data_IF_378849991024
#
_entry.id   IF_378849991024
#
_cell.length_a   1.000
_cell.length_b   1.000
_cell.length_c   1.000
_cell.angle_alpha   90.00
_cell.angle_beta   90.00
_cell.angle_gamma   90.00
#
_symmetry.space_group_name_H-M   'P 1'
#
loop_
_entity.id
_entity.type
_entity.pdbx_description
1 polymer ?
#
# COMPACT_ATOMS: atom_id res chain seq x y z
N UNK A 1 -7.58 -53.13 0.19
CA UNK A 1 -6.75 -51.67 0.03
C UNK A 1 -6.75 -51.29 1.65
N UNK A 2 -5.34 -50.99 1.85
CA UNK A 2 -4.77 -51.01 3.32
C UNK A 2 -5.36 -49.66 3.85
N UNK A 3 -5.83 -50.12 4.97
CA UNK A 3 -6.12 -49.19 6.15
C UNK A 3 -5.40 -48.36 6.49
N UNK A 4 -4.04 -48.13 6.43
CA UNK A 4 -2.79 -47.42 6.80
C UNK A 4 -2.86 -46.50 5.42
N UNK A 5 -3.40 -46.40 4.14
CA UNK A 5 -3.17 -45.83 3.20
C UNK A 5 -4.09 -44.30 3.74
N UNK A 6 -4.97 -44.62 3.81
CA UNK A 6 -6.38 -43.37 4.27
C UNK A 6 -5.75 -42.93 5.79
N UNK A 7 -5.12 -43.66 6.36
CA UNK A 7 -4.60 -42.21 7.33
C UNK A 7 -3.49 -41.62 7.06
N UNK A 8 -2.59 -41.93 6.17
CA UNK A 8 -1.15 -41.38 5.61
C UNK A 8 -1.82 -39.99 4.64
N UNK A 9 -3.10 -40.35 3.48
CA UNK A 9 -3.70 -38.73 2.84
C UNK A 9 -4.31 -38.10 4.06
N UNK A 10 -4.94 -38.60 5.04
CA UNK A 10 -5.65 -37.47 6.23
C UNK A 10 -4.44 -36.69 7.11
N UNK A 11 -3.53 -37.11 7.17
CA UNK A 11 -2.43 -36.81 7.66
C UNK A 11 -1.46 -35.49 6.83
N UNK A 12 -1.72 -35.63 5.76
CA UNK A 12 -1.35 -34.67 4.70
C UNK A 12 -1.86 -33.79 4.25
N UNK A 13 -3.22 -33.89 4.02
CA UNK A 13 -4.44 -32.65 4.60
C UNK A 13 -4.35 -31.71 5.56
N UNK A 14 -3.85 -32.43 6.96
CA UNK A 14 -4.12 -31.28 7.93
C UNK A 14 -3.29 -29.70 7.89
N UNK A 15 -2.15 -29.82 7.11
CA UNK A 15 -0.81 -28.78 6.63
C UNK A 15 -1.63 -27.68 5.84
N UNK A 16 -2.54 -27.67 5.54
CA UNK A 16 -2.97 -26.70 4.27
C UNK A 16 -4.15 -24.99 5.50
N UNK A 17 -2.98 -24.98 6.47
CA UNK A 17 -3.08 -23.25 6.84
C UNK A 17 -2.75 -22.52 6.21
N UNK A 18 -3.74 -22.21 4.72
CA UNK A 18 -3.22 -20.64 4.58
C UNK A 18 -3.25 -19.42 5.33
N UNK A 19 -2.66 -19.22 6.08
CA UNK A 19 -2.69 -17.94 6.53
C UNK A 19 -2.69 -16.76 5.29
N UNK A 20 -3.79 -15.57 5.97
CA UNK A 20 -4.35 -14.70 5.32
C UNK A 20 -3.23 -13.41 5.41
N UNK A 21 -2.67 -13.18 4.09
CA UNK A 21 -1.84 -12.24 3.87
C UNK A 21 -2.40 -10.77 3.43
N UNK A 22 -3.22 -11.12 3.33
CA UNK A 22 -4.09 -9.61 2.83
C UNK A 22 -4.54 -8.51 4.42
N UNK A 23 -4.46 -7.69 4.35
CA UNK A 23 -5.32 -6.65 5.33
C UNK A 23 -6.35 -5.63 4.00
N UNK A 24 -7.63 -5.69 5.21
CA UNK A 24 -8.59 -4.87 4.62
C UNK A 24 -8.66 -3.84 5.18
N UNK A 25 -8.47 -2.66 4.70
CA UNK A 25 -8.89 -1.12 5.40
C UNK A 25 -10.02 -0.73 5.25
N UNK A 26 -10.78 0.47 6.02
CA UNK A 26 -12.53 0.06 5.97
C UNK A 26 -12.73 1.39 4.79
N UNK A 27 -11.56 1.86 4.03
CA UNK A 27 -12.10 2.93 3.12
C UNK A 27 -11.93 1.55 1.73
N UNK A 28 -11.77 0.23 1.87
CA UNK A 28 -11.74 -0.48 1.10
C UNK A 28 -10.28 -0.65 0.50
N UNK A 29 -9.05 -0.22 0.24
CA UNK A 29 -7.72 -0.32 0.37
C UNK A 29 -7.38 -2.04 0.82
N UNK A 30 -6.28 -1.69 0.51
CA UNK A 30 -5.73 -3.64 0.54
C UNK A 30 -4.39 -3.45 0.67
N UNK A 31 -3.56 -4.45 1.72
CA UNK A 31 -1.94 -4.09 1.89
C UNK A 31 -1.71 -5.97 2.14
N UNK A 32 -0.87 -6.43 0.79
CA UNK A 32 -0.41 -7.61 0.78
C UNK A 32 0.82 -7.79 1.70
N UNK A 33 0.90 -8.39 2.80
CA UNK A 33 2.15 -8.69 3.54
C UNK A 33 3.29 -9.71 3.22
N UNK A 34 4.06 -8.72 3.03
CA UNK A 34 5.56 -9.73 2.19
C UNK A 34 5.71 -10.97 3.23
N UNK A 35 6.83 -11.62 2.84
CA UNK A 35 7.45 -12.43 3.21
C UNK A 35 8.14 -12.20 4.12
N UNK A 36 8.23 -12.86 5.14
CA UNK A 36 8.62 -12.24 6.74
C UNK A 36 8.49 -10.90 7.60
N UNK A 37 7.48 -10.48 6.71
CA UNK A 37 6.69 -9.39 7.41
C UNK A 37 6.23 -9.36 8.82
N UNK A 38 6.54 -8.53 10.43
CA UNK A 38 5.50 -9.08 11.07
C UNK A 38 4.60 -7.75 11.45
N UNK A 39 3.20 -7.86 11.41
CA UNK A 39 2.42 -7.06 11.55
C UNK A 39 2.11 -6.78 13.10
N UNK A 40 1.80 -5.78 13.10
CA UNK A 40 1.23 -5.96 15.19
C UNK A 40 -0.08 -4.76 14.76
N UNK A 41 -1.25 -5.13 15.65
CA UNK A 41 -2.30 -4.47 15.58
C UNK A 41 -2.73 -4.36 16.75
N UNK A 42 -2.66 -2.64 17.06
CA UNK A 42 -3.44 -2.13 18.57
C UNK A 42 -4.02 -1.79 18.36
N UNK A 43 -5.40 -2.18 19.31
CA UNK A 43 -6.65 -1.13 19.63
C UNK A 43 -7.13 -0.29 20.50
N UNK A 44 -6.27 -0.17 21.33
CA UNK A 44 -6.53 0.20 23.08
C UNK A 44 -6.04 1.61 23.42
N UNK A 45 -4.32 1.08 22.67
CA UNK A 45 -3.09 2.41 23.22
C UNK A 45 -2.58 2.27 22.13
N UNK A 46 -0.88 2.85 22.67
CA UNK A 46 0.28 3.15 21.29
C UNK A 46 0.79 2.45 21.45
N UNK A 47 1.06 1.89 20.46
CA UNK A 47 2.84 0.67 20.32
C UNK A 47 3.54 1.04 20.44
N UNK A 48 4.67 0.57 20.64
CA UNK A 48 5.95 0.63 21.31
C UNK A 48 7.21 0.07 20.97
N UNK A 49 7.99 0.08 19.84
CA UNK A 49 9.01 -0.75 19.97
C UNK A 49 10.11 -0.65 20.68
N UNK A 50 10.55 -1.79 21.65
CA UNK A 50 12.09 -1.38 22.56
C UNK A 50 12.90 -1.39 21.81
N UNK A 51 13.98 -0.50 21.87
CA UNK A 51 15.11 -1.00 21.08
C UNK A 51 16.66 -1.23 22.34
N UNK A 52 17.46 -2.26 22.37
CA UNK A 52 18.48 -2.20 23.62
C UNK A 52 19.39 -1.87 22.87
N UNK A 53 20.59 -0.66 23.47
CA UNK A 53 21.84 -0.38 22.95
C UNK A 53 22.78 -1.54 24.44
N UNK A 54 23.81 -1.26 23.90
CA UNK A 54 25.06 -2.38 24.20
C UNK A 54 25.93 -2.21 25.80
N UNK A 55 25.26 -0.65 26.27
CA UNK A 55 25.71 0.14 27.00
C UNK A 55 24.57 -0.35 28.45
N UNK A 56 23.72 -0.92 28.24
CA UNK A 56 22.22 -1.25 28.90
C UNK A 56 21.14 -0.67 28.91
N UNK A 57 21.20 0.68 28.29
CA UNK A 57 20.43 1.27 28.07
C UNK A 57 19.40 0.78 27.17
N UNK A 58 17.57 0.86 27.26
CA UNK A 58 16.82 0.46 26.37
C UNK A 58 16.14 2.11 26.25
N UNK A 59 15.28 1.72 25.11
CA UNK A 59 14.82 2.88 24.71
C UNK A 59 13.18 2.47 24.19
N UNK A 60 12.07 3.18 24.26
CA UNK A 60 11.11 3.08 23.56
C UNK A 60 10.59 4.05 22.59
N UNK A 61 10.01 3.36 21.41
CA UNK A 61 10.14 4.35 20.41
C UNK A 61 8.40 4.36 19.84
N UNK A 62 7.77 5.13 20.25
CA UNK A 62 6.03 4.98 19.70
C UNK A 62 6.17 4.92 18.14
N UNK A 63 5.32 3.50 17.74
CA UNK A 63 4.80 3.66 16.68
C UNK A 63 3.68 4.52 15.84
N UNK A 64 4.06 4.95 14.66
CA UNK A 64 2.90 5.00 14.39
C UNK A 64 2.31 3.99 13.11
N UNK A 65 0.84 4.15 13.18
CA UNK A 65 0.63 2.75 12.19
C UNK A 65 0.90 3.09 10.47
N UNK A 66 1.21 1.81 10.26
CA UNK A 66 1.42 2.45 8.59
C UNK A 66 0.27 2.55 7.69
N UNK A 67 0.90 3.51 6.80
CA UNK A 67 -0.37 3.74 6.27
C UNK A 67 -0.20 3.20 4.68
N UNK A 68 0.57 2.36 4.31
CA UNK A 68 1.02 1.15 2.61
C UNK A 68 -0.43 0.93 2.75
N UNK A 69 -0.71 0.64 1.68
CA UNK A 69 -2.03 0.52 0.84
C UNK A 69 -0.93 -0.60 -0.11
N UNK A 70 -1.41 -0.97 -1.06
CA UNK A 70 -0.76 -2.23 -2.39
C UNK A 70 -1.13 -0.84 -3.65
N UNK A 71 -0.32 -1.04 -4.23
CA UNK A 71 -0.08 -0.50 -5.86
C UNK A 71 -1.64 -0.60 -6.81
N UNK A 72 -2.36 -0.13 -6.83
CA UNK A 72 -3.56 0.07 -8.14
C UNK A 72 -2.98 0.36 -9.33
N UNK A 73 -2.77 -0.09 -10.43
CA UNK A 73 -2.41 0.37 -11.68
C UNK A 73 -3.49 1.14 -11.88
N UNK A 74 -2.58 2.19 -12.28
CA UNK A 74 -3.96 4.06 -12.91
C UNK A 74 -4.09 3.29 -14.38
N UNK A 75 -4.23 4.18 -15.52
CA UNK A 75 -4.60 4.50 -16.89
C UNK A 75 -3.92 5.57 -17.39
N UNK A 76 -2.89 6.10 -16.45
CA UNK A 76 -2.07 6.96 -17.41
C UNK A 76 -0.39 6.12 -16.93
N UNK A 77 -0.03 4.68 -15.85
CA UNK A 77 0.50 4.75 -15.99
C UNK A 77 1.59 3.84 -17.30
N UNK A 78 2.86 3.90 -17.14
CA UNK A 78 3.36 3.93 -18.27
C UNK A 78 3.73 4.89 -19.46
N UNK A 79 2.61 5.75 -19.15
CA UNK A 79 2.94 6.88 -20.24
C UNK A 79 3.78 8.08 -20.07
N UNK A 80 4.23 8.94 -21.09
CA UNK A 80 5.56 9.43 -20.83
C UNK A 80 4.70 10.59 -20.15
N UNK A 81 5.18 11.01 -18.99
CA UNK A 81 4.49 12.31 -18.29
C UNK A 81 4.38 13.80 -18.97
N UNK A 82 3.01 14.15 -19.48
CA UNK A 82 2.79 15.21 -20.11
C UNK A 82 2.42 15.13 -21.63
N UNK A 83 2.02 14.13 -21.94
CA UNK A 83 1.87 12.96 -23.42
C UNK A 83 0.75 13.54 -23.64
N UNK A 84 0.09 13.75 -24.81
CA UNK A 84 -1.19 14.02 -24.87
C UNK A 84 -2.02 12.77 -24.19
N UNK A 85 -1.69 11.79 -24.39
CA UNK A 85 -2.56 10.14 -24.18
C UNK A 85 -2.38 10.22 -22.35
N UNK A 86 -0.90 10.79 -21.59
CA UNK A 86 -0.82 11.12 -20.66
C UNK A 86 -2.15 11.89 -20.24
N UNK A 87 -2.03 12.97 -20.46
CA UNK A 87 -2.99 14.35 -20.05
C UNK A 87 -4.51 13.69 -20.09
N UNK A 88 -4.93 13.22 -21.18
CA UNK A 88 -6.26 12.64 -21.48
C UNK A 88 -7.02 11.51 -19.57
N UNK A 89 -5.68 10.70 -19.99
CA UNK A 89 -5.73 9.67 -19.18
C UNK A 89 -6.02 10.46 -17.72
N UNK A 90 -4.82 11.41 -16.87
CA UNK A 90 -5.09 11.78 -16.10
C UNK A 90 -5.86 12.67 -15.43
N UNK A 91 -6.58 13.37 -16.32
CA UNK A 91 -7.20 14.63 -16.40
C UNK A 91 -8.74 14.44 -15.64
N UNK A 92 -9.15 12.96 -15.16
CA UNK A 92 -9.85 12.59 -14.48
C UNK A 92 -9.86 12.23 -12.91
N UNK A 93 -8.50 12.26 -12.92
CA UNK A 93 -7.91 12.18 -11.38
C UNK A 93 -7.29 13.34 -10.70
N UNK A 94 -7.39 14.58 -11.32
CA UNK A 94 -6.84 15.80 -10.60
C UNK A 94 -7.26 15.81 -9.05
N UNK A 95 -6.59 15.97 -8.56
CA UNK A 95 -7.31 16.30 -6.84
C UNK A 95 -7.73 14.97 -6.49
N UNK A 96 -8.05 14.11 -6.78
CA UNK A 96 -8.86 12.83 -6.18
C UNK A 96 -7.90 12.26 -5.31
N UNK A 97 -6.49 12.04 -5.38
CA UNK A 97 -5.82 11.45 -4.03
C UNK A 97 -5.05 12.80 -3.15
N UNK A 98 -5.61 13.76 -3.21
CA UNK A 98 -4.98 15.42 -2.70
C UNK A 98 -4.18 15.79 -3.53
N UNK A 99 -3.34 16.92 -3.19
CA UNK A 99 -2.44 17.74 -4.01
C UNK A 99 -1.26 16.77 -4.36
N UNK A 100 -1.05 16.18 -5.75
CA UNK A 100 0.38 14.97 -5.82
C UNK A 100 1.35 15.75 -6.47
N UNK A 101 2.47 15.29 -7.19
CA UNK A 101 3.55 15.40 -7.77
C UNK A 101 2.72 14.83 -9.29
N UNK A 102 2.43 14.70 -9.46
CA UNK A 102 1.57 14.47 -11.03
C UNK A 102 0.49 15.30 -10.74
N UNK A 103 -0.37 16.27 -9.99
CA UNK A 103 -1.13 17.04 -10.39
C UNK A 103 -0.62 18.61 -10.60
N UNK A 104 0.72 18.36 -10.28
CA UNK A 104 1.78 19.60 -10.37
C UNK A 104 2.29 19.69 -11.83
N UNK A 105 2.67 18.39 -12.21
CA UNK A 105 2.86 17.54 -13.76
C UNK A 105 2.08 18.13 -14.79
N UNK A 106 0.78 17.70 -14.37
CA UNK A 106 -0.23 18.00 -15.53
C UNK A 106 -0.77 19.76 -15.60
N UNK A 107 -0.56 20.21 -14.21
CA UNK A 107 -0.38 21.57 -14.16
C UNK A 107 0.23 22.26 -14.88
N UNK A 108 1.53 21.47 -15.22
CA UNK A 108 2.57 22.37 -15.76
C UNK A 108 2.65 21.72 -17.33
N UNK A 109 1.86 20.85 -17.71
CA UNK A 109 2.19 19.75 -19.03
C UNK A 109 1.31 20.01 -19.81
N UNK A 110 -0.10 19.81 -19.11
CA UNK A 110 -1.24 19.37 -20.06
C UNK A 110 -2.54 20.89 -20.24
N UNK A 111 -2.22 21.69 -19.04
CA UNK A 111 -3.31 22.62 -18.55
C UNK A 111 -2.37 24.35 -19.18
N UNK A 112 -2.26 24.08 -20.96
CA UNK A 112 -1.61 24.75 -21.37
C UNK A 112 -3.00 25.66 -21.62
N UNK A 113 -4.12 25.16 -21.58
CA UNK A 113 -5.82 25.85 -22.39
C UNK A 113 -5.93 26.59 -21.65
N UNK A 114 -5.43 26.80 -20.32
CA UNK A 114 -6.27 27.64 -19.32
C UNK A 114 -5.65 29.07 -19.50
N UNK A 115 -6.82 29.84 -20.70
CA UNK A 115 -6.66 31.25 -20.86
C UNK A 115 -5.69 31.71 -19.34
N UNK A 116 -4.53 32.25 -19.59
CA UNK A 116 -3.90 33.32 -18.55
C UNK A 116 -4.50 34.37 -19.04
N UNK A 117 -5.59 34.85 -18.66
CA UNK A 117 -5.70 36.04 -17.94
C UNK A 117 -5.31 36.33 -16.63
N UNK A 118 -4.37 36.63 -16.18
CA UNK A 118 -3.88 37.11 -15.20
C UNK A 118 -2.25 37.54 -15.04
N UNK A 119 -1.95 38.59 -15.81
CA UNK A 119 -1.06 39.62 -15.66
C UNK A 119 -0.81 39.89 -14.37
N UNK A 120 0.45 39.69 -13.71
CA UNK A 120 1.63 39.62 -13.15
C UNK A 120 2.33 40.87 -13.00
#
# INVERSE_FOLDING_TARGET
MSKYFTAIIAFFFSSLAASQTIIYYEDGSVYTVKENEKVYVETSSKLYTKQGYKNGNEYFIHKVPNQKVDYEEQPYDGEDLGSPEWCEAYAPYLYVNGFTFDDQAYIRYCNQDGSGDGDG
#
